data_IF_841513461605
#
_entry.id   IF_841513461605
#
_cell.length_a   1.000
_cell.length_b   1.000
_cell.length_c   1.000
_cell.angle_alpha   90.00
_cell.angle_beta   90.00
_cell.angle_gamma   90.00
#
_symmetry.space_group_name_H-M   'P 1'
#
loop_
_entity.id
_entity.type
_entity.pdbx_description
1 polymer ?
#
# COMPACT_ATOMS: atom_id res chain seq x y z
N UNK A 1 -5.39 21.00 -33.87
CA UNK A 1 -5.87 20.72 -31.78
C UNK A 1 -5.93 19.83 -31.70
N UNK A 2 -4.52 19.50 -30.93
CA UNK A 2 -4.06 17.94 -30.70
C UNK A 2 -4.82 17.86 -29.54
N UNK A 3 -5.70 17.29 -29.00
CA UNK A 3 -6.11 16.72 -27.91
C UNK A 3 -5.36 15.88 -27.28
N UNK A 4 -4.38 16.18 -26.85
CA UNK A 4 -3.51 15.50 -25.63
C UNK A 4 -4.64 14.23 -24.70
N UNK A 5 -4.68 12.81 -24.57
CA UNK A 5 -5.79 12.21 -24.18
C UNK A 5 -4.07 12.27 -22.97
N UNK A 6 -5.32 12.77 -21.77
CA UNK A 6 -4.38 12.43 -20.94
C UNK A 6 -4.24 10.58 -20.27
N UNK A 7 -3.09 10.45 -20.29
CA UNK A 7 -2.91 9.45 -20.25
C UNK A 7 -3.36 8.22 -18.41
N UNK A 8 -3.59 8.76 -17.47
CA UNK A 8 -3.79 9.20 -16.24
C UNK A 8 -4.86 8.60 -15.56
N UNK A 9 -6.20 8.84 -16.38
CA UNK A 9 -7.66 8.40 -16.06
C UNK A 9 -7.79 7.13 -16.52
N UNK A 10 -6.51 5.83 -16.63
CA UNK A 10 -7.10 4.42 -17.01
C UNK A 10 -7.04 3.57 -15.82
N UNK A 11 -7.18 4.08 -14.25
CA UNK A 11 -6.96 3.36 -13.19
C UNK A 11 -8.74 2.38 -13.38
N UNK A 12 -8.40 1.39 -14.11
CA UNK A 12 -9.52 0.89 -13.54
C UNK A 12 -11.19 0.67 -12.60
N UNK A 13 -11.86 1.35 -13.40
CA UNK A 13 -13.26 1.66 -12.96
C UNK A 13 -13.29 -0.30 -12.75
N UNK A 14 -14.01 -0.87 -11.39
CA UNK A 14 -14.74 -2.31 -11.64
C UNK A 14 -16.11 -1.91 -12.03
N UNK A 15 -16.37 -2.29 -13.36
CA UNK A 15 -17.10 -1.87 -13.90
C UNK A 15 -18.52 -3.23 -13.09
N UNK A 16 -18.77 -3.64 -12.26
CA UNK A 16 -19.42 -4.48 -11.73
C UNK A 16 -20.22 -3.94 -10.82
N UNK A 17 -21.56 -4.16 -10.50
CA UNK A 17 -22.58 -3.63 -9.50
C UNK A 17 -22.77 -5.02 -8.60
N UNK A 18 -22.47 -4.68 -7.12
CA UNK A 18 -22.80 -5.65 -6.60
C UNK A 18 -24.13 -5.12 -5.41
N UNK A 19 -25.17 -6.32 -5.21
CA UNK A 19 -25.91 -5.92 -4.33
C UNK A 19 -25.51 -6.21 -2.66
N UNK A 20 -26.60 -5.65 -1.75
CA UNK A 20 -26.20 -5.57 -0.39
C UNK A 20 -26.91 -6.45 -0.10
N UNK A 21 -26.87 -7.65 0.75
CA UNK A 21 -27.53 -8.76 1.34
C UNK A 21 -28.20 -7.79 2.53
N UNK A 22 -29.14 -8.87 2.94
CA UNK A 22 -30.68 -8.45 3.82
C UNK A 22 -29.29 -8.23 5.07
N UNK A 23 -28.15 -8.89 5.22
CA UNK A 23 -27.47 -8.02 6.84
C UNK A 23 -26.77 -7.05 6.41
N UNK A 24 -26.95 -5.90 5.21
CA UNK A 24 -26.15 -4.91 4.89
C UNK A 24 -24.89 -5.47 4.35
N UNK A 25 -24.51 -6.67 4.35
CA UNK A 25 -23.02 -7.35 3.69
C UNK A 25 -23.03 -6.76 1.90
N UNK A 26 -22.08 -6.72 1.95
CA UNK A 26 -21.41 -6.04 0.28
C UNK A 26 -20.18 -6.97 0.10
N UNK A 27 -20.42 -8.10 -1.23
CA UNK A 27 -18.90 -8.91 -1.78
C UNK A 27 -17.93 -7.89 -2.37
N UNK A 28 -16.62 -8.16 -1.96
CA UNK A 28 -15.64 -7.59 -2.43
C UNK A 28 -15.69 -8.52 -3.82
N UNK A 29 -15.26 -7.64 -5.02
CA UNK A 29 -15.20 -8.70 -5.78
C UNK A 29 -13.75 -9.61 -6.20
N UNK A 30 -13.42 -10.99 -6.76
CA UNK A 30 -11.99 -10.85 -6.92
C UNK A 30 -10.33 -10.55 -7.52
N UNK A 31 -11.20 -9.27 -8.26
CA UNK A 31 -10.40 -8.85 -8.77
C UNK A 31 -10.11 -7.64 -7.99
N UNK A 32 -11.14 -7.19 -7.45
CA UNK A 32 -10.41 -5.95 -6.68
C UNK A 32 -9.58 -6.40 -5.23
N UNK A 33 -10.22 -7.59 -4.74
CA UNK A 33 -9.43 -8.50 -3.54
C UNK A 33 -8.00 -8.58 -3.84
N UNK A 34 -7.54 -9.13 -5.44
CA UNK A 34 -6.27 -9.52 -5.84
C UNK A 34 -5.72 -8.24 -6.31
N UNK A 35 -5.89 -6.83 -6.35
CA UNK A 35 -5.63 -5.76 -6.55
C UNK A 35 -5.19 -5.26 -5.21
N UNK A 36 -6.32 -5.28 -3.92
CA UNK A 36 -5.35 -4.56 -3.12
C UNK A 36 -5.06 -5.71 -2.08
N UNK A 37 -4.75 -6.84 -2.11
CA UNK A 37 -4.08 -8.00 -1.82
C UNK A 37 -5.13 -7.67 -0.62
N UNK A 38 -6.31 -8.06 -0.41
CA UNK A 38 -7.57 -8.48 0.71
C UNK A 38 -7.54 -9.96 0.72
N UNK A 39 -7.40 -10.74 2.09
CA UNK A 39 -7.20 -11.79 2.42
C UNK A 39 -8.41 -12.00 3.23
N UNK A 40 -8.81 -13.15 3.51
CA UNK A 40 -9.94 -13.35 4.59
C UNK A 40 -9.21 -13.01 5.98
N UNK A 41 -9.81 -12.09 7.23
CA UNK A 41 -9.37 -11.76 8.25
C UNK A 41 -8.60 -10.76 7.70
N UNK A 42 -8.42 -10.00 6.31
CA UNK A 42 -8.22 -8.16 6.87
C UNK A 42 -8.97 -7.18 7.22
N UNK A 43 -8.41 -6.65 8.02
CA UNK A 43 -8.87 -5.58 8.34
C UNK A 43 -9.59 -4.36 7.31
N UNK A 44 -10.49 -3.94 7.30
CA UNK A 44 -10.96 -2.98 6.27
C UNK A 44 -11.63 -1.48 7.23
N UNK A 45 -11.40 -0.49 7.03
CA UNK A 45 -11.77 1.25 7.17
C UNK A 45 -13.12 1.37 6.46
N UNK A 46 -14.14 2.31 7.14
CA UNK A 46 -15.04 2.59 6.17
C UNK A 46 -15.13 3.99 6.36
N UNK A 47 -14.86 4.88 5.48
CA UNK A 47 -14.73 6.23 5.54
C UNK A 47 -15.91 6.72 4.30
N UNK A 48 -16.49 7.81 4.81
CA UNK A 48 -17.33 8.57 4.21
C UNK A 48 -17.03 9.86 3.74
N UNK A 49 -16.50 9.99 2.65
CA UNK A 49 -16.33 11.35 2.27
C UNK A 49 -17.55 12.50 2.11
N UNK A 50 -16.83 13.91 1.88
CA UNK A 50 -18.01 14.85 2.13
C UNK A 50 -19.09 14.44 0.71
N UNK A 51 -18.81 14.31 -0.19
CA UNK A 51 -19.52 13.44 -1.79
C UNK A 51 -20.46 12.99 -1.50
N UNK A 52 -20.56 12.34 -0.22
CA UNK A 52 -21.89 10.85 -0.21
C UNK A 52 -20.83 9.58 -0.26
N UNK A 53 -19.94 9.22 -1.05
CA UNK A 53 -18.91 8.51 -1.19
C UNK A 53 -18.40 7.98 -0.28
N UNK A 54 -18.36 6.25 -0.38
CA UNK A 54 -18.33 5.42 0.79
C UNK A 54 -16.12 4.53 0.13
N UNK A 55 -15.49 5.17 0.71
CA UNK A 55 -14.62 4.49 0.79
C UNK A 55 -14.06 3.77 1.48
N UNK A 56 -13.42 2.01 1.04
CA UNK A 56 -12.64 1.22 1.77
C UNK A 56 -11.09 1.07 2.15
N UNK A 57 -10.95 1.44 2.97
CA UNK A 57 -9.08 1.47 2.98
C UNK A 57 -8.56 0.13 4.09
N UNK A 58 -8.11 -0.55 3.38
CA UNK A 58 -7.08 -1.90 3.93
C UNK A 58 -6.26 -1.09 5.32
N UNK A 59 -6.68 -1.52 6.35
CA UNK A 59 -5.88 -1.55 7.42
C UNK A 59 -4.42 -2.14 7.15
N UNK A 60 -3.65 -1.36 7.38
CA UNK A 60 -2.14 -2.29 7.98
C UNK A 60 -2.25 -2.80 8.86
N UNK A 61 -1.70 -4.01 8.68
CA UNK A 61 -1.21 -4.73 10.21
C UNK A 61 -0.23 -3.79 11.07
N UNK A 62 -0.47 -3.45 12.26
CA UNK A 62 0.70 -2.64 12.79
C UNK A 62 1.78 -2.88 12.45
N UNK A 63 2.96 -2.20 11.84
CA UNK A 63 4.07 -2.03 11.43
C UNK A 63 4.64 -3.36 12.55
N UNK A 64 5.24 -4.44 12.17
CA UNK A 64 5.29 -5.52 13.31
C UNK A 64 6.54 -4.96 12.84
N UNK A 65 7.41 -5.02 13.70
CA UNK A 65 9.18 -4.17 13.67
C UNK A 65 9.45 -5.17 13.18
N UNK A 66 10.00 -5.42 11.79
CA UNK A 66 10.84 -6.54 10.85
C UNK A 66 11.83 -6.88 11.95
N UNK A 67 12.57 -8.02 11.84
CA UNK A 67 13.87 -8.00 12.64
C UNK A 67 14.59 -7.34 12.66
N UNK A 68 15.07 -6.37 11.24
CA UNK A 68 15.72 -5.23 11.20
C UNK A 68 15.38 -3.94 11.75
N UNK A 69 13.90 -4.01 11.88
CA UNK A 69 13.41 -2.50 12.15
C UNK A 69 14.26 -2.03 13.33
N UNK A 70 14.89 -2.12 14.01
CA UNK A 70 15.39 -1.72 15.39
C UNK A 70 16.90 -1.16 15.10
N UNK A 71 17.39 -1.90 13.86
CA UNK A 71 18.32 -1.88 13.08
C UNK A 71 18.50 -0.81 11.81
N UNK A 72 17.53 -0.20 11.91
CA UNK A 72 17.19 0.72 10.52
C UNK A 72 17.93 1.64 11.52
N UNK A 73 18.86 2.70 10.47
CA UNK A 73 19.16 4.30 11.28
C UNK A 73 20.18 3.91 12.06
N UNK A 74 20.33 2.99 12.92
CA UNK A 74 21.74 2.95 14.08
C UNK A 74 23.37 3.65 13.47
N UNK A 75 23.06 3.25 12.18
CA UNK A 75 24.26 3.66 11.75
C UNK A 75 24.52 4.76 10.75
N UNK A 76 24.20 5.65 11.90
CA UNK A 76 24.57 7.44 11.32
C UNK A 76 25.37 7.48 12.21
N UNK A 77 26.94 7.39 11.38
CA UNK A 77 28.18 7.18 11.64
C UNK A 77 28.63 8.73 10.43
N UNK A 78 29.49 9.86 10.94
CA UNK A 78 29.48 11.17 10.16
C UNK A 78 31.15 10.52 9.21
N UNK A 79 31.08 9.04 8.83
CA UNK A 79 32.21 8.45 8.17
C UNK A 79 31.43 8.64 6.63
N UNK A 80 32.00 9.33 5.80
CA UNK A 80 31.97 9.22 4.02
C UNK A 80 31.93 7.62 3.59
N UNK A 81 31.49 7.47 2.86
CA UNK A 81 31.22 6.07 2.22
C UNK A 81 32.96 5.64 2.11
N UNK A 82 33.29 6.23 1.39
CA UNK A 82 35.21 5.89 1.03
C UNK A 82 35.72 5.09 2.62
N UNK A 83 35.82 5.92 3.96
CA UNK A 83 35.89 5.83 5.15
C UNK A 83 35.81 4.44 5.21
N UNK A 84 33.78 3.94 5.24
CA UNK A 84 33.28 2.66 5.54
C UNK A 84 34.36 1.71 4.42
N UNK A 85 34.17 1.91 3.24
CA UNK A 85 35.00 0.81 2.06
C UNK A 85 36.44 0.76 2.82
N UNK A 86 37.32 1.59 2.89
CA UNK A 86 38.14 1.35 3.85
C UNK A 86 38.31 0.56 4.82
N UNK A 87 37.25 0.66 5.60
CA UNK A 87 37.46 0.08 7.36
C UNK A 87 37.04 -1.37 7.06
N UNK A 88 36.44 -2.06 6.01
CA UNK A 88 35.68 -2.87 5.99
C UNK A 88 36.32 -4.05 4.90
N UNK A 89 37.06 -3.48 3.82
CA UNK A 89 37.46 -4.30 3.14
C UNK A 89 38.88 -4.26 3.88
N UNK A 90 39.06 -5.85 4.24
CA UNK A 90 40.44 -5.77 4.52
C UNK A 90 41.79 -6.07 3.72
N UNK A 91 42.56 -4.64 3.20
CA UNK A 91 43.23 -4.74 2.52
C UNK A 91 44.91 -5.60 3.01
N UNK A 92 44.54 -6.92 2.41
CA UNK A 92 45.66 -7.60 2.36
C UNK A 92 45.54 -8.57 0.50
#
# INVERSE_FOLDING_TARGET
MSITSNTDDDKARYGGSMRVTTKGQVTIPLEIRRMLNIVPGTEVEFVISEDENVYLIKKSDPDVPGRFTALRGIATVHLTTEEIMAMTRSDT
#
